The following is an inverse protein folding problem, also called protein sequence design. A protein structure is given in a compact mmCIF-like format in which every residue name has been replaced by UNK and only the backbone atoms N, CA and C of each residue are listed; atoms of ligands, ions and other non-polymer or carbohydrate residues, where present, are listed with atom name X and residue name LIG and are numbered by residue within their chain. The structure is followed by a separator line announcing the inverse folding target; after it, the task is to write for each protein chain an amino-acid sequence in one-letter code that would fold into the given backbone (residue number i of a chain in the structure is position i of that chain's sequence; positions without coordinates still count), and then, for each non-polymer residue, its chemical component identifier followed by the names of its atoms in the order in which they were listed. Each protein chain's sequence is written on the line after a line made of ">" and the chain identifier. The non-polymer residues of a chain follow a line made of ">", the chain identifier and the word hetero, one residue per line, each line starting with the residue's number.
data_IF_743575983070
#
_entry.id   IF_743575983070
#
_cell.length_a   1.000
_cell.length_b   1.000
_cell.length_c   1.000
_cell.angle_alpha   90.00
_cell.angle_beta   90.00
_cell.angle_gamma   90.00
#
_symmetry.space_group_name_H-M   'P 1'
#
loop_
_entity.id
_entity.type
_entity.pdbx_description
1 polymer ?
#
# COMPACT_ATOMS: atom_id res chain seq x y z
N UNK A 1 48.98 -8.59 18.81
CA UNK A 1 48.28 -7.97 17.76
C UNK A 1 46.78 -8.68 18.12
N UNK A 2 46.48 -9.56 19.16
CA UNK A 2 44.87 -9.88 19.14
C UNK A 2 44.28 -8.46 19.47
N UNK A 3 44.71 -7.75 20.87
CA UNK A 3 44.01 -6.28 21.50
C UNK A 3 43.74 -5.65 20.42
N UNK A 4 44.24 -5.14 19.28
CA UNK A 4 44.02 -4.64 18.11
C UNK A 4 42.66 -4.66 17.33
N UNK A 5 42.48 -6.39 16.91
CA UNK A 5 41.39 -6.87 16.21
C UNK A 5 39.54 -6.19 17.55
N UNK A 6 39.81 -6.69 18.94
CA UNK A 6 38.96 -6.19 19.53
C UNK A 6 38.53 -4.90 19.88
N UNK A 7 39.37 -3.73 19.77
CA UNK A 7 39.31 -2.38 19.22
C UNK A 7 38.19 -2.12 18.10
N UNK A 8 38.26 -2.74 16.87
CA UNK A 8 37.77 -2.71 15.82
C UNK A 8 36.47 -3.63 15.70
N UNK A 9 36.66 -4.82 16.54
CA UNK A 9 34.87 -5.08 16.86
C UNK A 9 34.19 -4.24 17.72
N UNK A 10 34.59 -3.74 18.76
CA UNK A 10 34.13 -2.80 19.92
C UNK A 10 33.10 -1.53 18.67
N UNK A 11 34.25 -0.97 17.92
CA UNK A 11 33.54 -0.28 16.87
C UNK A 11 32.36 -0.45 15.91
N UNK A 12 32.69 -1.60 15.54
CA UNK A 12 31.43 -1.78 14.68
C UNK A 12 30.00 -1.83 15.49
N UNK A 13 29.58 -2.35 16.75
CA UNK A 13 28.63 -2.14 17.58
C UNK A 13 28.12 -0.63 17.88
N UNK A 14 28.92 0.24 17.57
CA UNK A 14 28.55 1.79 17.79
C UNK A 14 27.66 2.23 16.58
N UNK A 15 27.55 1.36 15.29
CA UNK A 15 26.79 2.01 14.21
C UNK A 15 25.66 2.03 14.63
N UNK A 16 24.18 3.60 14.80
CA UNK A 16 23.17 3.22 14.82
C UNK A 16 22.40 2.50 13.85
N UNK A 17 21.49 1.68 13.80
CA UNK A 17 20.99 0.95 12.82
C UNK A 17 19.58 2.38 12.87
N UNK A 18 19.92 2.73 11.35
CA UNK A 18 18.82 3.88 11.17
C UNK A 18 17.59 2.97 11.26
N UNK A 19 16.47 3.33 12.10
CA UNK A 19 15.32 2.47 11.87
C UNK A 19 14.75 2.95 10.65
N UNK A 20 15.09 1.28 9.86
CA UNK A 20 14.39 1.06 8.64
C UNK A 20 12.94 1.30 8.78
N UNK A 21 11.74 2.58 8.66
CA UNK A 21 10.60 2.31 8.76
C UNK A 21 10.45 2.02 7.36
N UNK A 22 9.89 0.28 7.25
CA UNK A 22 8.86 -0.19 6.49
C UNK A 22 7.54 0.17 6.63
N UNK A 23 6.88 0.69 5.24
CA UNK A 23 5.32 0.67 5.59
C UNK A 23 4.68 -0.58 5.30
N UNK A 24 3.62 -0.68 6.18
CA UNK A 24 2.53 -1.57 5.63
C UNK A 24 1.14 -1.49 4.64
N UNK A 25 1.59 -2.26 3.67
CA UNK A 25 1.21 -1.78 2.51
C UNK A 25 -0.06 -2.40 2.26
N UNK A 26 -1.38 -2.42 2.35
CA UNK A 26 -2.50 -3.66 2.18
C UNK A 26 -3.26 -2.78 0.40
N UNK A 27 -3.32 -4.21 -0.05
CA UNK A 27 -3.93 -4.78 -1.19
C UNK A 27 -5.40 -5.12 -1.14
N UNK A 28 -6.33 -4.04 -1.85
CA UNK A 28 -7.98 -4.11 -2.22
C UNK A 28 -8.41 -4.50 -3.40
N UNK A 29 -8.91 -6.27 -3.90
CA UNK A 29 -9.08 -6.22 -5.49
C UNK A 29 -10.64 -6.39 -4.95
N UNK A 30 -11.18 -5.83 -6.28
CA UNK A 30 -12.24 -6.12 -6.42
C UNK A 30 -12.55 -6.77 -8.04
N UNK A 31 -12.10 -7.98 -8.36
CA UNK A 31 -11.53 -8.85 -9.29
C UNK A 31 -13.53 -8.93 -10.09
N UNK A 32 -13.55 -9.02 -11.51
CA UNK A 32 -14.56 -9.59 -11.94
C UNK A 32 -14.56 -10.54 -12.22
N UNK A 33 -14.71 -11.85 -11.48
CA UNK A 33 -15.69 -12.70 -11.45
C UNK A 33 -16.22 -13.40 -10.88
N UNK A 34 -16.87 -15.02 -11.02
CA UNK A 34 -18.19 -15.00 -10.85
C UNK A 34 -18.52 -15.54 -9.18
N UNK A 35 -17.02 -15.71 -8.62
CA UNK A 35 -16.86 -15.80 -7.08
C UNK A 35 -16.92 -14.08 -6.34
N UNK A 36 -16.88 -13.17 -7.07
CA UNK A 36 -16.58 -12.15 -6.20
C UNK A 36 -17.42 -11.19 -5.87
N UNK A 37 -17.84 -11.75 -4.99
CA UNK A 37 -18.99 -11.59 -3.68
C UNK A 37 -18.56 -10.29 -3.39
N UNK A 38 -19.79 -8.84 -2.91
CA UNK A 38 -19.69 -7.73 -2.38
C UNK A 38 -18.83 -7.76 -0.95
N UNK A 39 -19.23 -8.69 -0.21
CA UNK A 39 -18.82 -8.86 1.09
C UNK A 39 -17.11 -9.24 1.00
N UNK A 40 -16.66 -9.82 0.24
CA UNK A 40 -15.15 -10.10 0.58
C UNK A 40 -14.09 -9.46 -0.20
N UNK A 41 -14.74 -7.90 -1.15
CA UNK A 41 -14.23 -6.75 -1.17
C UNK A 41 -14.41 -5.84 0.19
N UNK A 42 -15.32 -5.59 0.95
CA UNK A 42 -15.45 -4.71 2.22
C UNK A 42 -14.31 -5.79 3.40
N UNK A 43 -14.11 -7.16 3.35
CA UNK A 43 -13.33 -7.66 3.73
C UNK A 43 -12.21 -7.10 4.11
N UNK A 44 -11.80 -7.35 2.72
CA UNK A 44 -10.45 -6.93 2.63
C UNK A 44 -9.94 -5.54 2.98
N UNK A 45 -11.03 -4.23 2.70
CA UNK A 45 -10.93 -3.18 3.12
C UNK A 45 -10.84 -3.11 4.74
N UNK A 46 -11.53 -3.70 5.10
CA UNK A 46 -11.77 -3.93 6.87
C UNK A 46 -10.00 -4.23 7.38
N UNK A 47 -9.61 -5.53 6.36
CA UNK A 47 -8.55 -5.93 7.18
C UNK A 47 -7.36 -4.77 7.06
N UNK A 48 -7.51 -3.60 5.97
CA UNK A 48 -6.56 -2.87 5.21
C UNK A 48 -6.50 -1.64 6.74
N UNK A 49 -7.92 -1.47 7.59
CA UNK A 49 -7.90 -0.13 8.07
C UNK A 49 -6.27 -0.07 8.93
N UNK A 50 -5.63 -0.88 9.11
CA UNK A 50 -4.74 -0.01 10.33
C UNK A 50 -3.45 -0.07 9.42
N UNK A 51 -3.54 -0.40 7.94
CA UNK A 51 -2.14 -0.07 6.75
C UNK A 51 -1.75 1.64 6.86
N UNK A 52 -0.30 1.09 6.53
CA UNK A 52 0.77 2.76 6.48
C UNK A 52 0.17 3.11 4.90
N UNK A 53 -0.15 2.45 4.23
CA UNK A 53 -0.52 2.54 2.61
C UNK A 53 -1.67 1.41 2.01
N UNK A 54 -2.24 2.36 1.48
CA UNK A 54 -3.88 0.72 0.78
C UNK A 54 -3.83 1.44 -0.77
N UNK A 55 -4.01 0.74 -1.52
CA UNK A 55 -3.74 0.04 -2.74
C UNK A 55 -5.09 -0.28 -3.14
N UNK A 56 -6.22 0.70 -4.02
CA UNK A 56 -7.41 -0.48 -4.37
C UNK A 56 -7.31 -0.10 -5.86
N UNK A 57 -8.15 -0.91 -5.87
CA UNK A 57 -8.21 -1.69 -7.71
C UNK A 57 -9.30 -2.30 -7.38
N UNK A 58 -10.51 -2.18 -8.62
CA UNK A 58 -11.64 -2.54 -9.14
C UNK A 58 -11.71 -2.77 -10.46
N UNK A 59 -11.97 -3.66 -11.06
CA UNK A 59 -11.93 -4.32 -12.38
C UNK A 59 -13.26 -3.34 -13.02
N UNK A 60 -12.98 -2.66 -14.52
CA UNK A 60 -13.61 -2.19 -15.13
C UNK A 60 -14.87 -2.55 -16.37
N UNK A 61 -15.09 -3.86 -15.90
CA UNK A 61 -16.14 -4.51 -16.63
C UNK A 61 -17.69 -4.02 -15.82
N UNK A 62 -17.90 -3.85 -14.37
CA UNK A 62 -18.46 -2.95 -13.35
C UNK A 62 -19.39 -2.33 -14.42
N UNK A 63 -20.58 -1.54 -13.99
CA UNK A 63 -20.85 -0.12 -14.88
C UNK A 63 -21.00 0.70 -13.95
N UNK A 64 -20.48 0.63 -12.98
CA UNK A 64 -20.27 1.21 -11.58
C UNK A 64 -18.83 1.11 -10.80
N UNK A 65 -18.01 0.85 -11.68
CA UNK A 65 -16.72 0.73 -11.29
C UNK A 65 -15.74 1.94 -10.58
N UNK A 66 -15.96 2.82 -11.50
CA UNK A 66 -15.54 4.13 -11.08
C UNK A 66 -16.10 4.99 -9.61
N UNK A 67 -17.37 4.40 -9.83
CA UNK A 67 -18.45 5.36 -8.67
C UNK A 67 -17.62 4.41 -7.45
N UNK A 68 -18.05 3.00 -7.66
CA UNK A 68 -17.16 2.14 -6.54
C UNK A 68 -15.97 2.49 -5.90
N UNK A 69 -15.23 2.84 -7.07
CA UNK A 69 -13.78 3.01 -6.32
C UNK A 69 -13.68 4.44 -5.72
N UNK A 70 -14.20 5.87 -6.41
CA UNK A 70 -14.95 7.16 -5.68
C UNK A 70 -15.13 6.69 -4.54
N UNK A 71 -15.95 6.02 -3.88
CA UNK A 71 -17.08 5.81 -2.61
C UNK A 71 -15.46 5.11 -2.00
N UNK A 72 -14.99 4.16 -2.42
CA UNK A 72 -14.30 3.43 -1.39
C UNK A 72 -12.79 4.50 -1.31
N UNK A 73 -12.89 5.32 -1.72
CA UNK A 73 -11.57 6.08 -1.81
C UNK A 73 -11.86 7.37 -0.56
N UNK A 74 -13.11 7.99 -0.76
CA UNK A 74 -14.28 8.21 0.52
C UNK A 74 -13.90 7.85 1.46
N UNK A 75 -14.35 6.22 1.65
CA UNK A 75 -14.81 5.78 2.93
C UNK A 75 -13.96 5.62 3.38
N UNK A 76 -12.65 5.18 3.05
CA UNK A 76 -11.02 4.44 3.15
C UNK A 76 -9.78 4.91 3.28
N UNK A 77 -9.88 6.70 2.26
CA UNK A 77 -8.40 6.98 2.54
C UNK A 77 -8.96 8.51 2.89
N UNK A 78 -10.34 9.18 2.40
CA UNK A 78 -10.38 10.42 3.65
C UNK A 78 -10.53 10.10 5.07
N UNK A 79 -9.64 11.14 5.33
CA UNK A 79 -9.76 11.85 6.68
C UNK A 79 -8.51 12.17 7.55
N UNK A 80 -7.08 12.63 6.72
CA UNK A 80 -5.87 13.51 6.68
C UNK A 80 -5.34 13.30 5.46
N UNK A 81 -5.23 12.39 4.32
CA UNK A 81 -4.21 11.67 3.57
C UNK A 81 -4.30 12.46 2.57
N UNK A 82 -2.75 11.82 1.71
CA UNK A 82 -2.61 12.14 0.37
C UNK A 82 -2.98 11.21 -0.54
N UNK A 83 -4.37 11.55 -1.75
CA UNK A 83 -4.89 10.53 -2.67
C UNK A 83 -3.50 10.41 -3.84
N UNK A 84 -2.50 9.30 -3.56
CA UNK A 84 -1.66 9.52 -5.57
C UNK A 84 -2.62 8.94 -6.23
N UNK A 85 -3.37 9.14 -7.25
CA UNK A 85 -4.66 8.18 -8.53
C UNK A 85 -2.92 8.05 -8.94
N UNK A 86 -3.31 6.26 -9.63
CA UNK A 86 -2.47 5.74 -10.62
C UNK A 86 -3.58 5.54 -11.59
N UNK A 87 -2.95 5.62 -13.03
CA UNK A 87 -3.47 5.73 -14.39
C UNK A 87 -4.07 4.40 -14.34
N UNK A 88 -4.75 3.95 -15.63
CA UNK A 88 -5.42 2.84 -15.96
C UNK A 88 -3.99 2.74 -17.28
N UNK A 89 -3.70 1.22 -17.16
CA UNK A 89 -2.92 0.79 -18.00
C UNK A 89 -3.41 -0.44 -18.97
N UNK A 90 -4.13 0.18 -20.74
CA UNK A 90 -4.73 -0.45 -20.96
C UNK A 90 -3.48 -1.35 -21.91
N UNK A 91 -3.93 -2.61 -20.79
CA UNK A 91 -3.40 -4.59 -21.73
C UNK A 91 -4.64 -5.21 -21.13
N UNK A 92 -5.33 -5.91 -21.72
CA UNK A 92 -6.45 -7.55 -21.69
C UNK A 92 -7.19 -7.31 -20.85
N UNK A 93 -7.01 -6.51 -19.26
CA UNK A 93 -8.08 -6.48 -18.07
C UNK A 93 -7.93 -5.17 -17.91
N UNK A 94 -8.98 -4.25 -17.65
CA UNK A 94 -8.93 -3.16 -17.16
C UNK A 94 -9.09 -2.37 -15.88
N UNK A 95 -8.70 -2.18 -15.09
CA UNK A 95 -8.55 -2.38 -13.93
C UNK A 95 -8.89 -0.29 -13.05
N UNK A 96 -10.03 0.29 -13.21
CA UNK A 96 -9.78 1.12 -12.07
C UNK A 96 -9.00 1.46 -10.98
N UNK A 97 -8.00 1.91 -10.61
CA UNK A 97 -7.03 2.03 -9.50
C UNK A 97 -6.71 3.32 -8.40
N UNK A 98 -6.41 2.93 -7.70
CA UNK A 98 -5.67 4.08 -6.74
C UNK A 98 -4.95 3.87 -5.45
N UNK A 99 -3.95 4.93 -4.96
CA UNK A 99 -3.06 4.41 -3.98
C UNK A 99 -3.25 5.77 -2.97
N UNK A 100 -3.59 5.13 -1.63
CA UNK A 100 -3.76 6.35 -0.70
C UNK A 100 -2.73 5.78 0.46
N UNK A 101 -1.71 7.25 0.18
CA UNK A 101 -0.63 6.92 0.72
C UNK A 101 -0.90 7.53 2.35
N UNK A 102 -0.45 7.35 3.28
CA UNK A 102 -0.85 7.88 4.85
C UNK A 102 0.45 8.32 5.53
N UNK A 103 1.25 7.38 5.43
CA UNK A 103 3.13 8.12 5.38
C UNK A 103 3.84 7.43 4.50
N UNK A 104 4.70 9.16 4.37
CA UNK A 104 5.77 9.16 3.81
C UNK A 104 7.28 8.11 4.18
N UNK A 105 7.55 7.23 3.22
CA UNK A 105 8.27 6.51 3.55
C UNK A 105 9.45 6.57 2.97
N UNK A 106 10.82 6.65 3.54
CA UNK A 106 12.40 6.94 3.04
C UNK A 106 12.69 5.88 2.65
N UNK A 107 12.29 5.08 2.23
CA UNK A 107 12.43 3.81 1.32
C UNK A 107 12.93 3.83 0.02
N UNK A 108 12.03 4.76 -0.62
CA UNK A 108 12.62 4.71 -1.93
C UNK A 108 13.15 6.71 -1.93
N UNK A 109 14.70 6.29 -2.11
CA UNK A 109 14.80 8.20 -2.61
C UNK A 109 14.40 8.90 -4.00
N UNK A 110 13.96 9.45 -4.13
CA UNK A 110 13.22 10.30 -5.17
C UNK A 110 14.52 10.67 -6.38
#
# INVERSE_FOLDING_TARGET
>A
MKKRYIFYFLLLIIIPLKDSASANWCKAIYPYSKEALDGNFQKQLSLCKNSDNLFLSIHSNYDNALHLLHTSIASFCDLTKQVIKSEIKKTGSSFYSSVCVFRRHKLREE
#
